data_IF_788276394171
#
_entry.id   IF_788276394171
#
_cell.length_a   1.000
_cell.length_b   1.000
_cell.length_c   1.000
_cell.angle_alpha   90.00
_cell.angle_beta   90.00
_cell.angle_gamma   90.00
#
_symmetry.space_group_name_H-M   'P 1'
#
loop_
_entity.id
_entity.type
_entity.pdbx_description
1 polymer ?
2 non-polymer ?
3 non-polymer ?
4 non-polymer ?
5 non-polymer ?
6 water ?
#
# COMPACT_ATOMS: atom_id res chain seq x y z
N UNK A 2 -24.02 -7.39 -4.40
CA UNK A 2 -23.68 -6.27 -5.32
C UNK A 2 -22.94 -6.78 -6.54
N UNK A 3 -22.93 -5.99 -7.60
CA UNK A 3 -22.45 -6.42 -8.90
C UNK A 3 -21.03 -5.97 -9.22
N UNK A 4 -20.43 -5.15 -8.36
CA UNK A 4 -19.09 -4.66 -8.56
C UNK A 4 -18.27 -4.83 -7.27
N UNK A 5 -16.96 -4.87 -7.42
CA UNK A 5 -16.13 -5.20 -6.28
C UNK A 5 -16.22 -4.16 -5.17
N UNK A 6 -16.09 -2.89 -5.53
CA UNK A 6 -16.13 -1.86 -4.52
C UNK A 6 -17.44 -1.83 -3.76
N UNK A 7 -18.54 -1.91 -4.50
CA UNK A 7 -19.85 -1.89 -3.87
C UNK A 7 -20.06 -3.09 -3.00
N UNK A 8 -19.58 -4.26 -3.41
CA UNK A 8 -19.70 -5.46 -2.60
C UNK A 8 -18.90 -5.32 -1.33
N UNK A 9 -17.67 -4.82 -1.41
CA UNK A 9 -16.85 -4.59 -0.24
C UNK A 9 -17.54 -3.60 0.71
N UNK A 10 -18.17 -2.58 0.15
CA UNK A 10 -18.75 -1.54 0.96
C UNK A 10 -19.89 -2.03 1.82
N UNK A 11 -20.54 -3.11 1.44
CA UNK A 11 -21.62 -3.66 2.26
C UNK A 11 -21.13 -4.14 3.62
N UNK A 12 -19.84 -4.46 3.74
CA UNK A 12 -19.24 -4.85 5.00
C UNK A 12 -18.36 -3.76 5.56
N UNK A 13 -18.45 -2.56 5.01
CA UNK A 13 -17.73 -1.39 5.50
C UNK A 13 -16.32 -1.29 4.98
N UNK A 14 -15.99 -2.05 3.96
CA UNK A 14 -14.65 -2.12 3.40
C UNK A 14 -14.59 -1.50 2.04
N UNK A 15 -13.37 -1.31 1.55
CA UNK A 15 -13.13 -0.87 0.19
C UNK A 15 -12.51 -1.97 -0.64
N UNK A 16 -12.64 -1.82 -1.95
CA UNK A 16 -11.89 -2.60 -2.92
C UNK A 16 -11.24 -1.61 -3.89
N UNK A 17 -9.92 -1.59 -3.90
CA UNK A 17 -9.18 -0.57 -4.60
C UNK A 17 -8.26 -1.12 -5.66
N UNK A 18 -7.71 -0.19 -6.43
CA UNK A 18 -6.66 -0.49 -7.39
C UNK A 18 -5.59 0.56 -7.38
N UNK A 19 -4.46 0.22 -7.97
CA UNK A 19 -3.44 1.17 -8.38
C UNK A 19 -3.84 1.78 -9.70
N UNK A 20 -3.72 3.10 -9.82
CA UNK A 20 -4.03 3.85 -11.02
C UNK A 20 -2.78 4.53 -11.55
N UNK A 21 -2.57 4.42 -12.87
CA UNK A 21 -1.49 5.06 -13.56
C UNK A 21 -2.01 6.23 -14.37
N UNK A 22 -1.45 7.40 -14.12
CA UNK A 22 -1.91 8.62 -14.77
C UNK A 22 -1.85 8.58 -16.30
N UNK A 23 -0.83 7.95 -16.84
CA UNK A 23 -0.64 7.91 -18.27
C UNK A 23 -1.70 7.12 -19.00
N UNK A 24 -2.48 6.35 -18.26
CA UNK A 24 -3.52 5.50 -18.78
C UNK A 24 -4.89 6.07 -18.64
N UNK A 25 -4.98 7.30 -18.14
CA UNK A 25 -6.28 7.88 -17.90
C UNK A 25 -6.98 8.31 -19.21
N UNK A 26 -6.30 8.18 -20.35
CA UNK A 26 -6.89 8.32 -21.67
C UNK A 26 -7.32 7.01 -22.28
N UNK A 27 -7.18 5.92 -21.56
CA UNK A 27 -7.55 4.60 -22.04
C UNK A 27 -8.96 4.31 -21.59
N UNK A 28 -9.91 4.29 -22.56
CA UNK A 28 -11.31 4.19 -22.25
C UNK A 28 -11.70 2.89 -21.55
N UNK A 29 -11.08 1.78 -21.95
CA UNK A 29 -11.36 0.51 -21.31
C UNK A 29 -10.92 0.56 -19.86
N UNK A 30 -9.70 1.03 -19.66
CA UNK A 30 -9.12 1.13 -18.32
C UNK A 30 -9.94 1.99 -17.43
N UNK A 31 -10.26 3.21 -17.85
CA UNK A 31 -10.94 4.14 -16.97
C UNK A 31 -12.35 3.69 -16.67
N UNK A 32 -13.04 3.09 -17.63
CA UNK A 32 -14.38 2.67 -17.39
C UNK A 32 -14.47 1.45 -16.47
N UNK A 33 -13.60 0.48 -16.66
CA UNK A 33 -13.59 -0.67 -15.75
C UNK A 33 -13.13 -0.21 -14.36
N UNK A 34 -12.07 0.56 -14.27
CA UNK A 34 -11.61 0.98 -12.97
C UNK A 34 -12.63 1.85 -12.27
N UNK A 35 -13.30 2.69 -13.05
CA UNK A 35 -14.31 3.57 -12.47
C UNK A 35 -15.46 2.78 -11.89
N UNK A 36 -15.90 1.77 -12.61
CA UNK A 36 -17.02 0.93 -12.20
C UNK A 36 -16.68 0.08 -10.99
N UNK A 37 -15.47 -0.50 -10.93
CA UNK A 37 -15.22 -1.62 -10.04
C UNK A 37 -14.59 -1.26 -8.71
N UNK A 38 -13.95 -0.11 -8.60
CA UNK A 38 -13.13 0.17 -7.41
C UNK A 38 -13.63 1.41 -6.72
N UNK A 39 -13.56 1.43 -5.40
CA UNK A 39 -13.91 2.60 -4.59
C UNK A 39 -12.75 3.18 -3.82
N UNK A 40 -11.53 2.75 -4.13
CA UNK A 40 -10.32 3.25 -3.50
C UNK A 40 -9.23 3.24 -4.60
N UNK A 41 -8.39 4.25 -4.57
CA UNK A 41 -7.30 4.41 -5.51
C UNK A 41 -5.99 4.67 -4.82
N UNK A 42 -4.93 4.01 -5.30
CA UNK A 42 -3.55 4.35 -4.96
C UNK A 42 -2.88 4.79 -6.24
N UNK A 43 -2.10 5.87 -6.22
CA UNK A 43 -1.29 6.18 -7.40
C UNK A 43 -0.20 5.15 -7.53
N UNK A 44 -0.05 4.57 -8.71
CA UNK A 44 0.95 3.52 -8.89
C UNK A 44 2.36 4.05 -8.72
N UNK A 45 2.61 5.27 -9.18
CA UNK A 45 3.94 5.87 -9.18
C UNK A 45 3.98 7.36 -8.85
N UNK A 46 2.88 8.05 -9.04
CA UNK A 46 2.86 9.49 -9.11
C UNK A 46 3.00 10.19 -7.78
N UNK A 47 2.79 9.49 -6.67
CA UNK A 47 2.96 10.07 -5.35
C UNK A 47 4.25 9.63 -4.66
N UNK A 48 5.13 8.94 -5.41
CA UNK A 48 6.41 8.52 -4.89
C UNK A 48 7.35 9.72 -4.82
N UNK A 49 8.51 9.52 -4.22
CA UNK A 49 9.38 10.64 -3.86
C UNK A 49 9.93 11.31 -5.12
N UNK A 50 10.39 10.53 -6.10
CA UNK A 50 10.92 11.10 -7.34
C UNK A 50 9.90 11.89 -8.11
N UNK A 51 8.66 11.41 -8.18
CA UNK A 51 7.62 12.06 -8.95
C UNK A 51 7.20 13.35 -8.29
N UNK A 52 7.10 13.36 -6.97
CA UNK A 52 6.57 14.52 -6.26
C UNK A 52 7.63 15.56 -5.93
N UNK A 53 8.89 15.18 -5.81
CA UNK A 53 9.94 16.16 -5.49
C UNK A 53 11.14 15.88 -6.39
N UNK A 54 11.01 16.15 -7.69
CA UNK A 54 12.05 15.77 -8.65
C UNK A 54 13.36 16.50 -8.47
N UNK A 55 13.31 17.72 -7.94
CA UNK A 55 14.49 18.50 -7.51
C UNK A 55 14.20 18.89 -6.07
N UNK A 56 15.24 18.97 -5.24
CA UNK A 56 15.05 19.26 -3.83
C UNK A 56 14.34 20.57 -3.67
N UNK A 57 13.27 20.54 -2.89
CA UNK A 57 12.49 21.71 -2.59
C UNK A 57 11.52 22.16 -3.66
N UNK A 58 11.49 21.47 -4.79
CA UNK A 58 10.65 21.83 -5.91
C UNK A 58 9.65 20.72 -6.17
N UNK A 59 8.47 20.86 -5.61
CA UNK A 59 7.43 19.83 -5.70
C UNK A 59 6.75 19.89 -7.05
N UNK A 60 6.35 18.73 -7.53
CA UNK A 60 5.55 18.63 -8.74
C UNK A 60 4.43 17.65 -8.47
N UNK A 61 3.22 18.19 -8.30
CA UNK A 61 2.06 17.40 -8.03
C UNK A 61 1.21 17.19 -9.26
N UNK A 62 1.71 17.50 -10.46
CA UNK A 62 0.85 17.45 -11.62
C UNK A 62 0.28 16.04 -11.87
N UNK A 63 1.16 15.06 -11.97
CA UNK A 63 0.65 13.72 -12.22
C UNK A 63 -0.08 13.13 -11.01
N UNK A 64 0.41 13.41 -9.82
CA UNK A 64 -0.25 12.98 -8.61
C UNK A 64 -1.65 13.51 -8.54
N UNK A 65 -1.82 14.78 -8.86
CA UNK A 65 -3.15 15.39 -8.79
C UNK A 65 -4.06 14.86 -9.90
N UNK A 66 -3.47 14.49 -11.04
CA UNK A 66 -4.31 13.85 -12.06
C UNK A 66 -4.94 12.57 -11.49
N UNK A 67 -4.16 11.79 -10.76
CA UNK A 67 -4.68 10.56 -10.17
C UNK A 67 -5.68 10.91 -9.07
N UNK A 68 -5.32 11.80 -8.16
CA UNK A 68 -6.18 12.18 -7.06
C UNK A 68 -7.52 12.71 -7.56
N UNK A 69 -7.45 13.63 -8.53
CA UNK A 69 -8.65 14.20 -9.05
C UNK A 69 -9.53 13.19 -9.78
N UNK A 70 -8.91 12.29 -10.53
CA UNK A 70 -9.66 11.22 -11.18
C UNK A 70 -10.40 10.41 -10.11
N UNK A 71 -9.69 10.08 -9.03
CA UNK A 71 -10.29 9.31 -7.96
C UNK A 71 -11.52 10.00 -7.39
N UNK A 72 -11.34 11.25 -6.99
CA UNK A 72 -12.44 11.94 -6.35
C UNK A 72 -13.60 12.18 -7.34
N UNK A 73 -13.29 12.52 -8.59
CA UNK A 73 -14.32 12.68 -9.59
C UNK A 73 -15.11 11.42 -9.80
N UNK A 74 -14.49 10.29 -9.59
CA UNK A 74 -15.12 8.98 -9.79
C UNK A 74 -15.58 8.32 -8.48
N UNK A 75 -15.64 9.10 -7.41
CA UNK A 75 -16.21 8.61 -6.17
C UNK A 75 -15.33 7.70 -5.32
N UNK A 76 -14.04 7.74 -5.52
CA UNK A 76 -13.09 6.95 -4.75
C UNK A 76 -12.35 7.75 -3.71
N UNK A 77 -12.00 7.12 -2.60
CA UNK A 77 -10.98 7.62 -1.69
C UNK A 77 -9.60 7.29 -2.23
N UNK A 78 -8.58 7.84 -1.59
CA UNK A 78 -7.22 7.72 -2.03
C UNK A 78 -6.30 7.32 -0.88
N UNK A 79 -5.47 6.32 -1.14
CA UNK A 79 -4.35 5.98 -0.29
C UNK A 79 -3.12 6.62 -0.85
N UNK A 80 -2.37 7.33 -0.03
CA UNK A 80 -1.14 7.93 -0.45
C UNK A 80 0.02 6.99 -0.40
N UNK A 81 0.81 6.89 -1.47
CA UNK A 81 1.88 5.93 -1.58
C UNK A 81 3.04 6.61 -2.31
N UNK A 82 4.22 6.82 -1.71
CA UNK A 82 4.67 6.52 -0.37
C UNK A 82 5.70 7.58 -0.01
N UNK A 83 5.83 7.89 1.27
CA UNK A 83 6.59 9.07 1.68
C UNK A 83 8.07 8.85 1.93
N UNK A 84 8.47 7.64 2.29
CA UNK A 84 9.85 7.37 2.69
C UNK A 84 10.12 5.91 2.29
N UNK A 85 11.08 5.73 1.38
CA UNK A 85 11.30 4.44 0.73
C UNK A 85 12.69 4.46 0.13
N UNK A 86 13.37 3.33 0.15
CA UNK A 86 14.68 3.22 -0.50
C UNK A 86 14.62 3.28 -2.02
N UNK A 87 13.47 2.97 -2.61
CA UNK A 87 13.32 2.84 -4.04
C UNK A 87 12.65 4.07 -4.64
N UNK A 88 12.94 4.34 -5.93
CA UNK A 88 12.34 5.45 -6.65
C UNK A 88 12.59 6.77 -5.93
N UNK A 89 13.76 6.87 -5.30
CA UNK A 89 14.22 8.18 -4.84
C UNK A 89 14.76 8.98 -6.01
N UNK A 90 14.56 10.28 -6.02
CA UNK A 90 15.21 11.09 -7.03
C UNK A 90 16.72 11.07 -6.73
N UNK A 91 17.51 11.33 -7.78
CA UNK A 91 18.95 11.27 -7.67
C UNK A 91 19.47 12.17 -6.56
N UNK A 92 18.88 13.35 -6.35
CA UNK A 92 19.39 14.26 -5.35
C UNK A 92 19.27 13.67 -3.96
N UNK A 93 18.24 12.87 -3.73
CA UNK A 93 18.06 12.22 -2.44
C UNK A 93 18.97 11.01 -2.30
N UNK A 94 19.18 10.27 -3.40
CA UNK A 94 20.05 9.12 -3.35
C UNK A 94 21.45 9.54 -2.93
N UNK A 95 21.87 10.75 -3.27
CA UNK A 95 23.22 11.21 -2.96
C UNK A 95 23.40 11.67 -1.50
N UNK A 96 22.29 11.86 -0.77
CA UNK A 96 22.35 12.32 0.59
C UNK A 96 22.52 11.17 1.56
N UNK A 97 23.17 11.47 2.68
CA UNK A 97 23.38 10.54 3.75
C UNK A 97 23.22 11.22 5.09
N UNK A 98 23.08 10.45 6.16
CA UNK A 98 23.22 10.97 7.48
C UNK A 98 22.18 12.03 7.79
N UNK A 99 22.62 13.06 8.52
CA UNK A 99 21.70 14.07 9.00
C UNK A 99 21.14 14.92 7.85
N UNK A 100 21.88 15.10 6.77
CA UNK A 100 21.35 15.82 5.62
C UNK A 100 20.19 15.05 5.00
N UNK A 101 20.36 13.75 4.85
CA UNK A 101 19.27 12.89 4.38
C UNK A 101 18.09 12.94 5.33
N UNK A 102 18.35 12.88 6.64
CA UNK A 102 17.25 12.92 7.62
C UNK A 102 16.43 14.19 7.41
N UNK A 103 17.08 15.32 7.26
CA UNK A 103 16.37 16.56 7.06
C UNK A 103 15.54 16.51 5.78
N UNK A 104 16.14 16.00 4.69
CA UNK A 104 15.43 15.92 3.43
C UNK A 104 14.23 14.96 3.53
N UNK A 105 14.37 13.88 4.26
CA UNK A 105 13.27 12.95 4.45
C UNK A 105 12.09 13.64 5.13
N UNK A 106 12.40 14.37 6.21
CA UNK A 106 11.42 15.13 6.97
C UNK A 106 10.75 16.19 6.06
N UNK A 107 11.60 16.94 5.35
CA UNK A 107 11.10 17.98 4.47
C UNK A 107 10.16 17.41 3.42
N UNK A 108 10.51 16.25 2.88
CA UNK A 108 9.68 15.67 1.84
C UNK A 108 8.29 15.28 2.39
N UNK A 109 8.28 14.64 3.57
CA UNK A 109 7.03 14.26 4.23
C UNK A 109 6.19 15.50 4.44
N UNK A 110 6.80 16.55 4.99
CA UNK A 110 6.04 17.73 5.31
C UNK A 110 5.45 18.37 4.06
N UNK A 111 6.21 18.44 2.97
CA UNK A 111 5.72 19.09 1.79
C UNK A 111 4.61 18.34 1.09
N UNK A 112 4.76 17.02 0.97
CA UNK A 112 3.73 16.23 0.31
C UNK A 112 2.48 16.19 1.15
N UNK A 113 2.61 15.96 2.45
CA UNK A 113 1.43 15.87 3.27
C UNK A 113 0.69 17.19 3.36
N UNK A 114 1.39 18.32 3.32
CA UNK A 114 0.72 19.60 3.34
C UNK A 114 -0.16 19.73 2.10
N UNK A 115 0.31 19.29 0.95
CA UNK A 115 -0.46 19.41 -0.27
C UNK A 115 -1.76 18.64 -0.21
N UNK A 116 -1.74 17.50 0.47
CA UNK A 116 -2.89 16.61 0.55
C UNK A 116 -3.58 16.62 1.90
N UNK A 117 -3.30 17.59 2.75
CA UNK A 117 -3.79 17.55 4.10
C UNK A 117 -5.27 17.48 4.12
N UNK A 118 -5.75 16.49 4.86
CA UNK A 118 -7.16 16.23 5.03
C UNK A 118 -7.83 15.51 3.86
N UNK A 119 -7.07 15.17 2.82
CA UNK A 119 -7.64 14.65 1.57
C UNK A 119 -7.31 13.20 1.34
N UNK A 120 -6.37 12.65 2.09
CA UNK A 120 -5.91 11.33 1.84
C UNK A 120 -6.17 10.44 3.14
N UNK A 121 -6.91 9.34 3.04
CA UNK A 121 -7.38 8.60 4.20
C UNK A 121 -6.28 7.81 4.89
N UNK A 122 -5.35 7.31 4.11
CA UNK A 122 -4.26 6.49 4.57
C UNK A 122 -3.01 6.90 3.82
N UNK A 123 -1.89 7.04 4.54
CA UNK A 123 -0.59 7.20 3.88
C UNK A 123 0.29 6.01 4.23
N UNK A 124 0.93 5.46 3.20
CA UNK A 124 2.08 4.57 3.40
C UNK A 124 3.25 5.51 3.72
N UNK A 125 3.47 5.75 4.99
CA UNK A 125 4.51 6.68 5.39
C UNK A 125 5.88 6.12 5.09
N UNK A 126 6.07 4.84 5.45
CA UNK A 126 7.32 4.14 5.23
C UNK A 126 7.00 2.86 4.51
N UNK A 127 7.81 2.53 3.51
CA UNK A 127 7.62 1.35 2.71
C UNK A 127 8.91 0.51 2.75
N UNK A 128 8.77 -0.80 2.92
CA UNK A 128 9.82 -1.78 2.63
C UNK A 128 11.10 -1.61 3.43
N UNK A 129 10.98 -1.40 4.73
CA UNK A 129 12.14 -1.19 5.56
C UNK A 129 12.85 -2.47 5.99
N UNK A 130 12.25 -3.64 5.86
CA UNK A 130 12.91 -4.86 6.30
C UNK A 130 13.57 -5.59 5.15
N UNK A 131 14.66 -6.25 5.49
CA UNK A 131 15.34 -7.12 4.56
C UNK A 131 14.57 -8.41 4.39
N UNK A 132 14.69 -9.02 3.21
CA UNK A 132 14.21 -10.36 3.00
C UNK A 132 15.14 -11.37 3.65
N UNK A 133 14.60 -12.54 3.90
CA UNK A 133 15.34 -13.68 4.37
C UNK A 133 15.18 -13.94 5.84
N UNK A 134 16.16 -14.62 6.42
CA UNK A 134 16.04 -15.12 7.77
C UNK A 134 16.43 -14.16 8.87
N UNK A 135 17.07 -13.05 8.54
CA UNK A 135 17.65 -12.25 9.60
C UNK A 135 16.68 -11.35 10.34
N UNK A 136 15.62 -10.91 9.69
CA UNK A 136 14.80 -9.89 10.28
C UNK A 136 15.49 -8.54 10.39
N UNK A 137 16.63 -8.38 9.72
CA UNK A 137 17.31 -7.12 9.77
C UNK A 137 16.57 -6.05 8.96
N UNK A 138 16.93 -4.80 9.18
CA UNK A 138 16.51 -3.72 8.30
C UNK A 138 17.24 -3.82 6.98
N UNK A 139 16.53 -3.48 5.92
CA UNK A 139 17.09 -3.32 4.60
C UNK A 139 18.17 -2.27 4.62
N UNK A 140 19.27 -2.51 3.92
CA UNK A 140 20.32 -1.51 3.73
C UNK A 140 19.87 -0.47 2.72
N UNK A 141 19.88 0.79 3.16
CA UNK A 141 19.56 1.93 2.32
C UNK A 141 20.15 3.15 2.95
N UNK A 142 20.22 4.24 2.21
CA UNK A 142 20.65 5.48 2.79
C UNK A 142 19.81 5.84 4.02
N UNK A 143 18.49 5.63 3.94
CA UNK A 143 17.61 5.93 5.05
C UNK A 143 17.98 5.11 6.27
N UNK A 144 18.15 3.81 6.14
CA UNK A 144 18.51 3.01 7.29
C UNK A 144 19.89 3.40 7.86
N UNK A 145 20.82 3.72 6.96
CA UNK A 145 22.14 4.13 7.41
C UNK A 145 22.07 5.46 8.17
N UNK A 146 21.02 6.24 8.04
CA UNK A 146 20.88 7.46 8.82
C UNK A 146 20.53 7.20 10.29
N UNK A 147 20.10 5.98 10.61
CA UNK A 147 19.81 5.58 11.98
C UNK A 147 18.58 4.73 12.06
N UNK A 148 18.51 3.84 13.06
CA UNK A 148 17.37 2.97 13.27
C UNK A 148 16.09 3.75 13.48
N UNK A 149 16.18 4.97 13.95
CA UNK A 149 15.06 5.81 14.26
C UNK A 149 14.45 6.44 13.02
N UNK A 150 14.96 6.16 11.80
CA UNK A 150 14.40 6.84 10.65
C UNK A 150 12.92 6.60 10.50
N UNK A 151 12.50 5.38 10.79
CA UNK A 151 11.11 5.00 10.62
C UNK A 151 10.23 5.77 11.59
N UNK A 152 10.57 5.71 12.88
CA UNK A 152 9.82 6.44 13.91
C UNK A 152 9.78 7.93 13.60
N UNK A 153 10.91 8.50 13.15
CA UNK A 153 10.93 9.93 12.85
C UNK A 153 9.98 10.23 11.69
N UNK A 154 9.93 9.37 10.68
CA UNK A 154 9.02 9.57 9.56
C UNK A 154 7.57 9.60 10.07
N UNK A 155 7.22 8.64 10.94
CA UNK A 155 5.88 8.60 11.50
C UNK A 155 5.55 9.81 12.36
N UNK A 156 6.48 10.23 13.23
CA UNK A 156 6.22 11.41 14.05
C UNK A 156 6.04 12.63 13.17
N UNK A 157 6.84 12.74 12.12
CA UNK A 157 6.71 13.87 11.20
C UNK A 157 5.32 13.88 10.56
N UNK A 158 4.90 12.71 10.11
CA UNK A 158 3.64 12.59 9.42
C UNK A 158 2.45 12.91 10.35
N UNK A 159 2.51 12.46 11.60
CA UNK A 159 1.42 12.72 12.54
C UNK A 159 1.24 14.20 12.74
N UNK A 160 2.35 14.93 12.84
CA UNK A 160 2.29 16.38 13.00
C UNK A 160 1.79 17.08 11.74
N UNK A 161 2.18 16.57 10.58
CA UNK A 161 1.83 17.22 9.32
C UNK A 161 0.33 17.08 9.00
N UNK A 162 -0.28 15.93 9.28
CA UNK A 162 -1.70 15.74 8.97
C UNK A 162 -2.26 14.78 10.01
N UNK A 163 -2.74 15.34 11.13
CA UNK A 163 -3.34 14.50 12.18
C UNK A 163 -4.57 13.70 11.74
N UNK A 164 -5.19 14.03 10.62
CA UNK A 164 -6.37 13.29 10.18
C UNK A 164 -6.03 12.00 9.44
N UNK A 165 -4.80 11.89 8.92
CA UNK A 165 -4.43 10.74 8.09
C UNK A 165 -4.13 9.51 8.94
N UNK A 166 -4.55 8.35 8.50
CA UNK A 166 -4.08 7.15 9.08
C UNK A 166 -2.69 6.84 8.55
N UNK A 167 -1.76 6.61 9.46
CA UNK A 167 -0.37 6.43 9.12
C UNK A 167 -0.03 4.94 9.07
N UNK A 168 0.35 4.46 7.90
CA UNK A 168 0.62 3.06 7.67
C UNK A 168 2.08 2.78 7.43
N UNK A 169 2.53 1.63 8.00
CA UNK A 169 3.77 1.02 7.58
C UNK A 169 3.45 -0.08 6.57
N UNK A 170 4.11 -0.12 5.41
CA UNK A 170 3.77 -1.04 4.33
C UNK A 170 4.96 -1.89 3.96
N UNK A 171 4.74 -3.18 3.71
CA UNK A 171 5.86 -4.04 3.31
C UNK A 171 5.32 -5.27 2.61
N UNK A 172 6.23 -6.04 2.04
CA UNK A 172 5.93 -7.29 1.36
C UNK A 172 6.67 -8.40 2.05
N UNK A 173 6.28 -9.66 1.75
CA UNK A 173 6.87 -10.83 2.38
C UNK A 173 6.67 -10.82 3.89
N UNK A 174 5.58 -10.19 4.33
CA UNK A 174 5.24 -10.03 5.74
C UNK A 174 3.85 -10.58 6.06
N UNK A 175 3.34 -11.45 5.19
CA UNK A 175 2.01 -12.01 5.33
C UNK A 175 2.01 -13.36 6.04
N UNK A 176 3.11 -14.10 5.96
CA UNK A 176 3.20 -15.44 6.52
C UNK A 176 3.67 -15.31 7.96
N UNK A 177 2.80 -15.71 8.89
CA UNK A 177 3.07 -15.54 10.29
C UNK A 177 4.35 -16.19 10.75
N UNK A 178 4.80 -17.27 10.07
CA UNK A 178 6.03 -17.97 10.49
C UNK A 178 7.31 -17.36 9.97
N UNK A 179 7.23 -16.39 9.05
CA UNK A 179 8.44 -15.88 8.45
C UNK A 179 9.14 -14.87 9.37
N UNK A 180 10.46 -14.87 9.33
CA UNK A 180 11.28 -13.94 10.10
C UNK A 180 10.96 -12.49 9.75
N UNK A 181 10.70 -12.19 8.48
CA UNK A 181 10.42 -10.80 8.11
C UNK A 181 9.13 -10.34 8.76
N UNK A 182 8.10 -11.19 8.75
CA UNK A 182 6.84 -10.88 9.40
C UNK A 182 7.04 -10.60 10.86
N UNK A 183 7.83 -11.45 11.52
CA UNK A 183 8.06 -11.27 12.93
C UNK A 183 8.86 -10.03 13.23
N UNK A 184 9.78 -9.66 12.35
CA UNK A 184 10.51 -8.42 12.53
C UNK A 184 9.56 -7.22 12.50
N UNK A 185 8.65 -7.23 11.54
CA UNK A 185 7.66 -6.17 11.44
C UNK A 185 6.74 -6.16 12.65
N UNK A 186 6.33 -7.34 13.11
CA UNK A 186 5.46 -7.44 14.28
C UNK A 186 6.16 -6.84 15.50
N UNK A 187 7.44 -7.21 15.70
CA UNK A 187 8.24 -6.71 16.83
C UNK A 187 8.36 -5.20 16.77
N UNK A 188 8.57 -4.66 15.57
CA UNK A 188 8.66 -3.22 15.42
C UNK A 188 7.34 -2.51 15.78
N UNK A 189 6.24 -3.01 15.24
CA UNK A 189 4.99 -2.37 15.54
C UNK A 189 4.65 -2.46 17.01
N UNK A 190 4.93 -3.60 17.61
CA UNK A 190 4.73 -3.76 19.03
C UNK A 190 5.58 -2.75 19.82
N UNK A 191 6.84 -2.59 19.44
CA UNK A 191 7.74 -1.60 20.03
C UNK A 191 7.19 -0.20 19.88
N UNK A 192 6.74 0.15 18.69
CA UNK A 192 6.18 1.45 18.45
C UNK A 192 5.00 1.72 19.34
N UNK A 193 4.09 0.77 19.46
CA UNK A 193 2.95 0.98 20.31
C UNK A 193 3.36 1.12 21.77
N UNK A 194 4.34 0.36 22.20
CA UNK A 194 4.81 0.45 23.59
C UNK A 194 5.40 1.81 23.88
N UNK A 195 6.10 2.39 22.91
CA UNK A 195 6.80 3.64 23.10
C UNK A 195 6.04 4.87 22.69
N UNK A 196 4.85 4.68 22.16
CA UNK A 196 4.01 5.79 21.73
C UNK A 196 4.37 6.40 20.39
N UNK A 197 5.07 5.67 19.52
CA UNK A 197 5.29 6.12 18.15
C UNK A 197 3.97 6.05 17.41
N UNK A 198 3.59 7.10 16.71
CA UNK A 198 2.30 7.10 16.04
C UNK A 198 2.36 6.12 14.91
N UNK A 199 1.50 5.13 14.92
CA UNK A 199 1.35 4.23 13.79
C UNK A 199 -0.06 3.75 13.92
N UNK A 200 -0.81 3.87 12.84
CA UNK A 200 -2.22 3.57 12.88
C UNK A 200 -2.61 2.32 12.09
N UNK A 201 -1.75 1.85 11.20
CA UNK A 201 -2.13 0.85 10.24
C UNK A 201 -0.88 0.16 9.74
N UNK A 202 -1.08 -1.10 9.37
CA UNK A 202 -0.06 -1.87 8.69
C UNK A 202 -0.61 -2.37 7.37
N UNK A 203 0.17 -2.14 6.33
CA UNK A 203 -0.12 -2.54 4.98
C UNK A 203 0.66 -3.77 4.59
N UNK A 204 -0.07 -4.76 4.10
CA UNK A 204 0.46 -6.02 3.63
C UNK A 204 0.38 -5.99 2.11
N UNK A 205 1.51 -5.83 1.45
CA UNK A 205 1.48 -5.69 0.00
C UNK A 205 0.83 -6.86 -0.68
N UNK A 206 1.09 -8.08 -0.18
CA UNK A 206 0.40 -9.26 -0.68
C UNK A 206 0.73 -9.57 -2.12
N UNK A 207 2.04 -9.50 -2.46
CA UNK A 207 2.53 -9.99 -3.75
C UNK A 207 2.80 -11.49 -3.65
N UNK A 208 1.78 -12.29 -3.82
CA UNK A 208 1.88 -13.71 -3.64
C UNK A 208 2.37 -14.40 -4.91
N UNK A 209 3.32 -15.31 -4.75
CA UNK A 209 3.88 -16.02 -5.89
C UNK A 209 4.56 -17.27 -5.37
N UNK A 210 5.18 -18.03 -6.26
CA UNK A 210 5.70 -19.33 -5.85
C UNK A 210 6.76 -19.24 -4.78
N UNK A 211 7.58 -18.19 -4.81
CA UNK A 211 8.59 -18.02 -3.79
C UNK A 211 8.08 -17.47 -2.48
N UNK A 212 6.97 -16.76 -2.56
CA UNK A 212 6.34 -16.12 -1.40
C UNK A 212 4.86 -16.47 -1.44
N UNK A 213 4.53 -17.72 -1.23
CA UNK A 213 3.16 -18.16 -1.42
C UNK A 213 2.20 -17.75 -0.33
N UNK A 214 0.95 -17.55 -0.74
CA UNK A 214 -0.13 -17.41 0.23
C UNK A 214 -0.15 -18.57 1.19
N UNK A 215 -0.44 -18.29 2.46
CA UNK A 215 -0.64 -19.29 3.49
C UNK A 215 -1.90 -18.93 4.23
N UNK A 216 -2.67 -19.92 4.66
CA UNK A 216 -3.86 -19.64 5.46
C UNK A 216 -3.59 -18.85 6.72
N UNK A 217 -2.36 -18.89 7.19
CA UNK A 217 -1.99 -18.13 8.35
C UNK A 217 -1.96 -16.64 8.11
N UNK A 218 -2.24 -16.16 6.91
CA UNK A 218 -2.40 -14.73 6.71
C UNK A 218 -3.46 -14.20 7.63
N UNK A 219 -4.52 -14.99 7.88
CA UNK A 219 -5.58 -14.55 8.78
C UNK A 219 -5.04 -14.31 10.18
N UNK A 220 -4.16 -15.20 10.62
CA UNK A 220 -3.49 -15.09 11.89
C UNK A 220 -2.63 -13.85 11.94
N UNK A 221 -1.85 -13.59 10.90
CA UNK A 221 -1.04 -12.40 10.83
C UNK A 221 -1.92 -11.15 10.97
N UNK A 222 -2.99 -11.09 10.18
CA UNK A 222 -3.88 -9.93 10.24
C UNK A 222 -4.47 -9.76 11.64
N UNK A 223 -4.94 -10.86 12.24
CA UNK A 223 -5.49 -10.80 13.59
C UNK A 223 -4.50 -10.31 14.59
N UNK A 224 -3.28 -10.81 14.51
CA UNK A 224 -2.28 -10.52 15.49
C UNK A 224 -1.82 -9.07 15.41
N UNK A 225 -1.67 -8.54 14.19
CA UNK A 225 -1.38 -7.12 14.08
C UNK A 225 -2.54 -6.29 14.56
N UNK A 226 -3.76 -6.63 14.20
CA UNK A 226 -4.92 -5.89 14.66
C UNK A 226 -4.94 -5.81 16.19
N UNK A 227 -4.57 -6.89 16.85
CA UNK A 227 -4.56 -6.95 18.31
C UNK A 227 -3.54 -6.02 18.95
N UNK A 228 -2.56 -5.52 18.18
CA UNK A 228 -1.65 -4.51 18.66
C UNK A 228 -2.27 -3.12 18.69
N UNK A 229 -3.46 -2.97 18.12
CA UNK A 229 -4.15 -1.70 18.12
C UNK A 229 -3.89 -0.91 16.86
N UNK A 230 -3.76 -1.58 15.72
CA UNK A 230 -3.63 -0.95 14.43
C UNK A 230 -4.69 -1.54 13.52
N UNK A 231 -5.10 -0.77 12.53
CA UNK A 231 -5.82 -1.30 11.40
C UNK A 231 -4.87 -2.05 10.48
N UNK A 232 -5.43 -2.92 9.64
CA UNK A 232 -4.64 -3.63 8.67
C UNK A 232 -5.29 -3.46 7.30
N UNK A 233 -4.47 -3.51 6.27
CA UNK A 233 -4.98 -3.37 4.90
C UNK A 233 -4.13 -4.23 3.99
N UNK A 234 -4.75 -4.75 2.95
CA UNK A 234 -4.08 -5.46 1.89
C UNK A 234 -3.84 -4.43 0.81
N UNK A 235 -2.59 -4.09 0.48
CA UNK A 235 -2.31 -2.87 -0.24
C UNK A 235 -1.93 -3.01 -1.70
N UNK A 236 -1.39 -4.15 -2.12
CA UNK A 236 -0.84 -4.29 -3.49
C UNK A 236 -1.06 -5.70 -4.01
N UNK A 237 -2.23 -6.26 -3.73
CA UNK A 237 -2.47 -7.63 -4.01
C UNK A 237 -2.31 -7.97 -5.47
N UNK A 238 -1.56 -9.02 -5.72
CA UNK A 238 -1.49 -9.69 -7.00
C UNK A 238 -1.06 -11.11 -6.68
N UNK A 239 -1.44 -12.06 -7.53
CA UNK A 239 -1.20 -13.46 -7.23
C UNK A 239 -0.79 -14.14 -8.54
N UNK A 240 0.42 -14.69 -8.57
CA UNK A 240 0.92 -15.36 -9.75
C UNK A 240 -0.11 -16.35 -10.26
N UNK A 241 -0.46 -16.22 -11.52
CA UNK A 241 -1.46 -17.06 -12.17
C UNK A 241 -2.91 -16.74 -11.87
N UNK A 242 -3.16 -15.80 -10.97
CA UNK A 242 -4.49 -15.40 -10.54
C UNK A 242 -5.44 -16.58 -10.25
N UNK A 243 -5.01 -17.55 -9.45
CA UNK A 243 -5.92 -18.64 -9.12
C UNK A 243 -7.12 -18.11 -8.34
N UNK A 244 -8.30 -18.53 -8.73
CA UNK A 244 -9.51 -18.15 -8.05
C UNK A 244 -9.51 -18.54 -6.59
N UNK A 245 -8.99 -19.73 -6.27
CA UNK A 245 -9.01 -20.20 -4.90
C UNK A 245 -8.26 -19.28 -3.98
N UNK A 246 -7.05 -18.90 -4.38
CA UNK A 246 -6.23 -18.06 -3.53
C UNK A 246 -6.83 -16.67 -3.40
N UNK A 247 -7.35 -16.13 -4.50
CA UNK A 247 -7.97 -14.82 -4.44
C UNK A 247 -9.16 -14.85 -3.47
N UNK A 248 -9.98 -15.90 -3.49
CA UNK A 248 -11.07 -16.02 -2.53
C UNK A 248 -10.54 -16.13 -1.13
N UNK A 249 -9.48 -16.89 -0.92
CA UNK A 249 -8.94 -17.06 0.42
C UNK A 249 -8.48 -15.74 1.01
N UNK A 250 -7.77 -14.93 0.22
CA UNK A 250 -7.30 -13.66 0.70
C UNK A 250 -8.48 -12.74 1.05
N UNK A 251 -9.49 -12.73 0.19
CA UNK A 251 -10.66 -11.91 0.41
C UNK A 251 -11.33 -12.32 1.71
N UNK A 252 -11.53 -13.61 1.92
CA UNK A 252 -12.16 -14.10 3.13
C UNK A 252 -11.32 -13.80 4.37
N UNK A 253 -10.00 -13.78 4.25
CA UNK A 253 -9.16 -13.42 5.41
C UNK A 253 -9.43 -11.98 5.81
N UNK A 254 -9.52 -11.06 4.85
CA UNK A 254 -9.84 -9.68 5.19
C UNK A 254 -11.23 -9.59 5.84
N UNK A 255 -12.22 -10.27 5.26
CA UNK A 255 -13.59 -10.22 5.74
C UNK A 255 -13.71 -10.77 7.16
N UNK A 256 -12.79 -11.63 7.57
CA UNK A 256 -12.81 -12.26 8.88
C UNK A 256 -12.19 -11.38 9.96
N UNK A 257 -11.54 -10.29 9.60
CA UNK A 257 -10.80 -9.49 10.56
C UNK A 257 -11.44 -8.12 10.61
N UNK A 258 -11.99 -7.77 11.77
CA UNK A 258 -12.77 -6.55 11.89
C UNK A 258 -12.00 -5.30 11.52
N UNK A 259 -10.71 -5.25 11.83
CA UNK A 259 -9.90 -4.09 11.50
C UNK A 259 -9.21 -4.15 10.15
N UNK A 260 -9.58 -5.10 9.30
CA UNK A 260 -9.10 -5.09 7.91
C UNK A 260 -9.97 -4.17 7.10
N UNK A 261 -9.36 -3.06 6.70
CA UNK A 261 -10.08 -1.97 6.09
C UNK A 261 -10.51 -2.25 4.66
N UNK A 262 -9.79 -3.10 3.96
CA UNK A 262 -10.06 -3.30 2.57
C UNK A 262 -8.87 -3.92 1.84
N UNK A 263 -9.05 -4.11 0.55
CA UNK A 263 -8.09 -4.73 -0.32
C UNK A 263 -7.89 -3.82 -1.52
N UNK A 264 -6.64 -3.58 -1.86
CA UNK A 264 -6.24 -2.98 -3.15
C UNK A 264 -5.48 -4.01 -3.94
N UNK A 265 -5.89 -4.21 -5.19
CA UNK A 265 -5.10 -5.00 -6.14
C UNK A 265 -4.19 -4.07 -6.91
N UNK A 266 -3.00 -4.56 -7.26
CA UNK A 266 -1.97 -3.71 -7.84
C UNK A 266 -2.08 -3.59 -9.37
N UNK A 267 -3.22 -3.06 -9.78
CA UNK A 267 -3.54 -2.84 -11.16
C UNK A 267 -4.89 -3.40 -11.58
N UNK A 268 -5.27 -3.09 -12.82
CA UNK A 268 -6.58 -3.44 -13.35
C UNK A 268 -6.49 -4.67 -14.24
N UNK A 269 -6.03 -4.55 -15.48
CA UNK A 269 -5.87 -5.68 -16.37
C UNK A 269 -4.52 -6.33 -16.16
N UNK A 270 -4.39 -7.60 -16.50
CA UNK A 270 -3.09 -8.23 -16.43
C UNK A 270 -2.00 -7.40 -17.13
N UNK A 271 -2.32 -6.82 -18.28
CA UNK A 271 -1.33 -6.05 -19.02
C UNK A 271 -0.94 -4.75 -18.32
N UNK A 272 -1.74 -4.29 -17.37
CA UNK A 272 -1.40 -3.13 -16.55
C UNK A 272 -0.45 -3.50 -15.42
N UNK A 273 -0.25 -4.78 -15.15
CA UNK A 273 0.56 -5.17 -14.00
C UNK A 273 2.03 -4.97 -14.22
N UNK A 274 2.73 -4.54 -13.18
CA UNK A 274 4.18 -4.52 -13.17
C UNK A 274 4.76 -5.92 -13.43
N UNK A 275 3.97 -6.96 -13.16
CA UNK A 275 4.35 -8.33 -13.33
C UNK A 275 3.34 -9.06 -14.25
N UNK A 276 3.03 -8.39 -15.33
CA UNK A 276 2.08 -8.91 -16.31
C UNK A 276 2.36 -10.31 -16.78
N UNK A 277 3.62 -10.67 -16.90
CA UNK A 277 3.97 -12.01 -17.37
C UNK A 277 3.45 -13.10 -16.45
N UNK A 278 3.17 -12.76 -15.18
CA UNK A 278 2.61 -13.66 -14.19
C UNK A 278 1.08 -13.63 -14.15
N UNK A 279 0.48 -12.95 -15.11
CA UNK A 279 -0.98 -12.81 -15.28
C UNK A 279 -1.74 -12.78 -13.94
N UNK A 280 -1.43 -11.80 -13.09
CA UNK A 280 -1.75 -11.92 -11.67
C UNK A 280 -2.93 -11.15 -11.13
N UNK A 281 -3.70 -10.55 -12.04
CA UNK A 281 -4.79 -9.63 -11.68
C UNK A 281 -6.14 -10.20 -12.08
N UNK A 282 -7.19 -9.38 -11.91
CA UNK A 282 -8.55 -9.87 -11.97
C UNK A 282 -9.22 -9.71 -13.33
N UNK A 283 -8.63 -8.91 -14.20
CA UNK A 283 -9.20 -8.67 -15.54
C UNK A 283 -8.18 -9.07 -16.60
N UNK A 284 -8.73 -9.62 -17.68
CA UNK A 284 -7.97 -9.96 -18.85
C UNK A 284 -7.47 -8.72 -19.59
N UNK A 285 -6.56 -8.95 -20.54
CA UNK A 285 -6.01 -7.86 -21.34
C UNK A 285 -7.04 -7.07 -22.08
N UNK A 286 -8.13 -7.74 -22.45
CA UNK A 286 -9.26 -7.09 -23.13
C UNK A 286 -10.30 -6.49 -22.20
N UNK A 287 -10.04 -6.53 -20.90
CA UNK A 287 -10.94 -5.97 -19.93
C UNK A 287 -11.99 -6.91 -19.38
N UNK A 288 -12.11 -8.10 -19.94
CA UNK A 288 -13.08 -9.07 -19.44
C UNK A 288 -12.66 -9.62 -18.08
N UNK A 289 -13.65 -10.10 -17.34
CA UNK A 289 -13.46 -10.66 -16.01
C UNK A 289 -12.85 -12.04 -16.05
N UNK A 290 -11.84 -12.27 -15.21
CA UNK A 290 -11.25 -13.58 -15.07
C UNK A 290 -11.98 -14.37 -13.99
N UNK A 291 -11.70 -15.67 -13.93
CA UNK A 291 -12.30 -16.48 -12.90
C UNK A 291 -12.04 -15.91 -11.53
N UNK A 292 -10.88 -15.36 -11.28
CA UNK A 292 -10.58 -14.82 -9.98
C UNK A 292 -11.49 -13.62 -9.64
N UNK A 293 -11.90 -12.83 -10.63
CA UNK A 293 -12.82 -11.77 -10.39
C UNK A 293 -14.09 -12.31 -9.72
N UNK A 294 -14.66 -13.35 -10.31
CA UNK A 294 -15.91 -13.90 -9.81
C UNK A 294 -15.75 -14.44 -8.41
N UNK A 295 -14.61 -15.07 -8.16
CA UNK A 295 -14.32 -15.60 -6.83
C UNK A 295 -14.24 -14.50 -5.79
N UNK A 296 -13.59 -13.39 -6.10
CA UNK A 296 -13.52 -12.27 -5.19
C UNK A 296 -14.91 -11.66 -4.95
N UNK A 297 -15.65 -11.40 -6.03
CA UNK A 297 -16.97 -10.82 -5.89
C UNK A 297 -17.87 -11.68 -5.02
N UNK A 298 -17.86 -12.98 -5.32
CA UNK A 298 -18.67 -13.90 -4.54
C UNK A 298 -18.28 -13.88 -3.06
N UNK A 299 -16.99 -13.86 -2.76
CA UNK A 299 -16.56 -13.82 -1.37
C UNK A 299 -17.03 -12.51 -0.73
N UNK A 300 -16.86 -11.39 -1.40
CA UNK A 300 -17.31 -10.11 -0.83
C UNK A 300 -18.81 -10.11 -0.56
N UNK A 301 -19.57 -10.78 -1.44
CA UNK A 301 -21.02 -10.89 -1.28
C UNK A 301 -21.43 -11.97 -0.30
N UNK A 302 -20.52 -12.67 0.32
CA UNK A 302 -20.89 -13.64 1.33
C UNK A 302 -21.33 -14.94 0.71
N UNK A 303 -22.04 -15.71 1.37
X LIG B 1 -19.39 -13.65 -8.35
X LIG C 1 -21.98 -16.39 -1.61
X LIG D 1 -24.07 -3.53 -6.74
X LIG E 1 12.81 -16.89 -1.05
X LIG E 1 12.55 -16.07 -0.02
X LIG E 1 11.82 -14.73 -0.31
X LIG E 1 12.37 -13.70 0.50
X LIG E 1 11.77 -14.36 -1.79
X LIG E 1 11.35 -15.60 -2.57
X LIG E 1 12.37 -16.72 -2.42
X LIG E 1 12.90 -16.36 1.22
X LIG F 1 10.80 -13.32 -1.93
X LIG F 1 10.88 -12.49 -3.04
X LIG F 1 9.46 -12.19 -3.43
X LIG F 1 9.42 -11.14 -4.53
X LIG F 1 10.29 -9.94 -4.20
X LIG F 1 11.66 -10.42 -3.74
X LIG F 1 8.74 -13.35 -3.88
X LIG F 1 8.08 -10.70 -4.85
X LIG F 1 10.42 -9.10 -5.33
X LIG F 1 11.54 -11.35 -2.65
X LIG G 1 -13.00 -2.02 9.63
X LIG G 1 -13.52 -2.72 8.63
X LIG G 1 -14.06 -1.85 7.79
X LIG G 1 -13.88 -0.61 8.26
X LIG G 1 -13.21 -0.71 9.45
X LIG H 1 9.33 -6.86 -4.53
X LIG H 1 8.06 -6.99 -4.03
X LIG H 1 7.70 -5.83 -3.47
X LIG H 1 8.75 -4.98 -3.63
X LIG H 1 9.74 -5.61 -4.27
X LIG I 1 6.28 -2.30 -4.13
X LIG I 1 5.62 -1.17 -4.01
X LIG I 1 5.13 -0.49 -5.28
X LIG I 1 5.37 0.89 -5.23
X LIG I 1 5.81 -1.06 -6.52
X LIG I 1 5.66 -2.56 -6.49
X LIG I 1 6.51 -3.09 -5.35
X LIG I 1 5.36 -0.65 -2.92
X LIG J 1 5.19 -0.45 -7.65
X LIG J 1 5.96 -0.56 -8.82
X LIG J 1 5.13 -0.06 -9.96
X LIG J 1 5.93 0.02 -11.26
X LIG J 1 7.25 0.72 -11.01
X LIG J 1 7.94 0.16 -9.80
X LIG J 1 4.02 -0.94 -10.13
X LIG J 1 5.18 0.69 -12.24
X LIG J 1 8.10 0.57 -12.14
X LIG J 1 7.08 0.26 -8.66
X LIG K 1 -22.07 -0.04 -10.97
#
# INVERSE_FOLDING_TARGET
AESTLGAAAAQSGRYFGTAIASGRLSDSTYTSIAGREFNMVTAENEMKIDATEPQRGQFNFSSADRVYNWAVQNGKQVRGHTLAWHSQQPGWMQSLSGSALRQAMIDHINGVMAHYKGKIVQWDVVNEAFADGSSGARRDSNLQRSGNDWIEVAFRTARAADPSAKLCYNDYNVENWTWAKTQAMYNMVRDFKQRGVPIDCVGFQSHFNSGSPYNSNFRTTLQNFAALGVDVAITELDIQGAPASTYANVTNDCLAVSRCLGITVWGVRDSDSWRSEQTPLLFNNDGSKKAAYTAVLDALNGGDSSEPPADGG
NA NA
NA NA
NA NA
XDL N1 C2 C3 O3 C4 C5 C6 O2
XYP O1 C1 C2 C3 C4 C5 O2 O3 O4 O5
IMD N1 C2 N3 C4 C5
IMD N1 C2 N3 C4 C5
XDL N1 C2 C3 O3 C4 C5 C6 O2
XYP O1 C1 C2 C3 C4 C5 O2 O3 O4 O5
NA NA
#
